data_IF_196918045814
#
_entry.id   IF_196918045814
#
_cell.length_a   1.000
_cell.length_b   1.000
_cell.length_c   1.000
_cell.angle_alpha   90.00
_cell.angle_beta   90.00
_cell.angle_gamma   90.00
#
_symmetry.space_group_name_H-M   'P 1'
#
loop_
_entity.id
_entity.type
_entity.pdbx_description
1 polymer ?
#
# COMPACT_ATOMS: atom_id res chain seq x y z
N UNK A 1 5.18 14.81 -1.59
CA UNK A 1 3.68 14.26 -2.05
C UNK A 1 3.36 14.38 -0.47
N UNK A 2 2.09 14.19 -0.51
CA UNK A 2 1.67 13.76 0.80
C UNK A 2 -0.23 13.73 0.66
N UNK A 3 -0.69 12.71 0.56
CA UNK A 3 -1.73 12.21 0.81
C UNK A 3 -2.63 10.35 1.81
N UNK A 4 -3.55 10.31 1.76
CA UNK A 4 -4.08 9.88 2.81
C UNK A 4 -4.47 8.38 1.91
N UNK A 5 -4.29 6.95 2.04
CA UNK A 5 -4.90 5.68 1.46
C UNK A 5 -6.13 5.13 2.48
N UNK A 6 -6.64 4.93 1.68
CA UNK A 6 -8.26 4.23 2.40
C UNK A 6 -8.04 2.81 1.70
N UNK A 7 -7.34 1.97 2.93
CA UNK A 7 -8.02 0.09 2.48
C UNK A 7 -8.65 -0.27 3.12
N UNK A 8 -9.91 -0.97 2.34
CA UNK A 8 -10.96 -1.62 2.70
C UNK A 8 -11.00 -2.68 2.72
N UNK A 9 -10.79 -3.62 3.36
CA UNK A 9 -10.79 -5.03 3.65
C UNK A 9 -12.39 -5.53 3.86
N UNK A 10 -13.30 -4.95 3.96
CA UNK A 10 -14.59 -5.27 4.35
C UNK A 10 -15.57 -4.24 3.91
N UNK A 11 -16.75 -4.94 4.44
CA UNK A 11 -17.92 -3.78 4.03
C UNK A 11 -18.70 -3.64 2.88
N UNK A 12 -19.82 -3.00 2.20
CA UNK A 12 -20.34 -2.97 0.71
C UNK A 12 -19.51 -2.75 -0.33
N UNK A 13 -18.48 -2.09 0.33
CA UNK A 13 -16.89 -1.69 -1.37
C UNK A 13 -15.54 -2.17 -0.97
N UNK A 14 -15.09 -3.09 -0.69
CA UNK A 14 -13.82 -3.43 -0.56
C UNK A 14 -12.92 -3.11 -1.37
N UNK A 15 -11.80 -2.49 -0.88
CA UNK A 15 -10.55 -2.07 -1.92
C UNK A 15 -10.13 -3.21 -2.00
N UNK A 16 -9.70 -3.92 -1.04
CA UNK A 16 -8.94 -5.01 -0.84
C UNK A 16 -9.40 -6.53 -0.93
N UNK A 17 -8.63 -7.37 -1.64
CA UNK A 17 -8.74 -8.82 -1.98
C UNK A 17 -7.42 -9.84 -1.33
N UNK A 18 -8.42 -10.42 -0.17
CA UNK A 18 -7.57 -11.81 0.10
C UNK A 18 -7.54 -12.57 -1.20
N UNK A 19 -6.23 -12.91 -1.36
CA UNK A 19 -5.94 -14.01 -2.45
C UNK A 19 -5.75 -15.67 -1.76
N UNK A 20 -5.10 -15.75 -1.03
CA UNK A 20 -4.52 -16.74 0.39
C UNK A 20 -5.38 -16.48 1.19
N UNK A 21 -5.14 -17.56 2.09
CA UNK A 21 -5.71 -17.72 3.70
C UNK A 21 -4.76 -18.06 4.52
N UNK A 22 -4.70 -17.73 5.50
CA UNK A 22 -3.33 -18.30 6.42
C UNK A 22 -3.09 -19.51 6.30
N UNK A 23 -1.86 -20.28 6.08
CA UNK A 23 -1.51 -21.65 6.24
C UNK A 23 -0.69 -22.22 7.21
N UNK A 24 -0.64 -21.45 8.28
CA UNK A 24 0.14 -21.68 9.56
C UNK A 24 -1.03 -21.26 10.44
N UNK A 25 -1.06 -22.10 11.38
CA UNK A 25 -1.55 -21.49 12.76
C UNK A 25 -1.01 -20.56 13.52
N UNK A 26 -0.78 -19.19 13.70
CA UNK A 26 0.02 -18.37 14.29
C UNK A 26 -0.85 -17.18 14.07
N UNK A 27 -0.66 -16.25 14.88
CA UNK A 27 -1.05 -14.52 14.59
C UNK A 27 -0.20 -13.63 14.12
N UNK A 28 0.72 -14.59 12.84
CA UNK A 28 1.44 -13.51 12.02
C UNK A 28 0.99 -13.95 10.88
N UNK A 29 0.15 -14.27 10.25
CA UNK A 29 -1.16 -14.35 9.06
C UNK A 29 0.16 -15.11 7.73
N UNK A 30 0.93 -15.66 8.00
CA UNK A 30 2.05 -15.72 7.27
C UNK A 30 1.50 -16.48 5.98
N UNK A 31 1.62 -16.27 4.58
CA UNK A 31 1.66 -16.74 3.56
C UNK A 31 0.05 -15.99 3.08
N UNK A 32 -0.56 -15.34 3.84
CA UNK A 32 -1.87 -14.54 3.26
C UNK A 32 -1.19 -13.46 1.96
N UNK A 33 -1.74 -13.23 1.02
CA UNK A 33 -1.49 -12.79 -0.14
C UNK A 33 -2.49 -11.77 -0.34
N UNK A 34 -2.46 -10.47 0.16
CA UNK A 34 -3.81 -9.38 -0.64
C UNK A 34 -3.32 -8.73 -1.71
N UNK A 35 -4.68 -8.29 -2.94
CA UNK A 35 -4.56 -7.36 -4.01
C UNK A 35 -5.42 -6.11 -3.40
N UNK A 36 -4.60 -4.91 -3.60
CA UNK A 36 -5.52 -3.60 -3.29
C UNK A 36 -5.67 -3.12 -4.72
N UNK A 37 -6.83 -1.90 -4.18
CA UNK A 37 -6.82 -0.99 -5.45
C UNK A 37 -7.64 0.52 -4.75
N UNK A 38 -6.94 0.83 -4.22
CA UNK A 38 -7.02 2.01 -3.23
C UNK A 38 -7.06 3.52 -3.81
N UNK A 39 -8.06 4.02 -2.85
CA UNK A 39 -8.17 5.68 -2.98
C UNK A 39 -7.27 6.45 -1.68
N UNK A 40 -6.99 7.81 -3.05
CA UNK A 40 -5.76 8.43 -2.03
C UNK A 40 -6.43 9.71 -2.02
N UNK A 41 -6.34 10.21 -0.71
CA UNK A 41 -7.11 11.83 -0.53
C UNK A 41 -6.37 12.59 -0.17
N UNK A 42 -7.20 14.06 -0.42
CA UNK A 42 -5.84 15.16 0.22
C UNK A 42 -5.67 15.25 2.01
N UNK A 43 -6.96 14.52 2.50
CA UNK A 43 -7.13 14.70 3.90
C UNK A 43 -7.43 13.37 4.03
N UNK A 44 -7.41 13.21 5.70
CA UNK A 44 -7.80 11.91 6.58
C UNK A 44 -9.85 11.43 6.32
N UNK A 45 -10.27 12.42 5.45
CA UNK A 45 -11.84 11.86 5.24
C UNK A 45 -11.60 11.65 3.64
N UNK A 46 -12.17 10.27 3.50
CA UNK A 46 -12.75 9.67 2.55
C UNK A 46 -13.69 10.70 1.58
N UNK A 47 -14.44 11.55 2.01
CA UNK A 47 -14.77 12.26 1.48
C UNK A 47 -14.29 13.54 0.73
N UNK A 48 -13.10 13.82 1.07
CA UNK A 48 -12.20 14.75 1.21
C UNK A 48 -11.83 14.88 -0.91
N UNK A 49 -10.96 15.67 -1.00
CA UNK A 49 -10.73 15.41 -2.42
C UNK A 49 -10.07 14.58 -3.06
N UNK A 50 -10.10 13.74 -4.01
CA UNK A 50 -9.46 12.58 -4.08
C UNK A 50 -8.58 12.98 -5.20
N UNK A 51 -7.31 12.73 -4.98
CA UNK A 51 -5.97 12.87 -5.29
C UNK A 51 -5.21 11.82 -6.02
N UNK A 52 -6.10 10.60 -6.15
CA UNK A 52 -4.86 9.66 -6.74
C UNK A 52 -5.67 7.93 -6.90
N UNK A 53 -4.70 6.51 -6.65
CA UNK A 53 -4.69 5.72 -6.58
C UNK A 53 -3.39 5.37 -6.01
N UNK A 54 -3.80 4.08 -5.17
CA UNK A 54 -2.68 3.00 -4.81
C UNK A 54 -2.69 1.79 -5.39
N UNK A 55 -2.62 1.00 -6.32
CA UNK A 55 -2.65 0.12 -6.29
C UNK A 55 -1.66 -1.38 -6.23
N UNK A 56 -1.61 -2.69 -5.93
CA UNK A 56 -0.38 -3.51 -5.34
C UNK A 56 -1.11 -4.49 -5.24
N UNK A 57 0.24 -5.30 -3.92
CA UNK A 57 -0.42 -6.43 -3.67
C UNK A 57 0.56 -6.26 -2.29
N UNK A 58 0.38 -6.85 -1.17
CA UNK A 58 1.58 -7.17 0.36
C UNK A 58 0.86 -8.90 0.36
N UNK A 59 2.73 -9.19 0.83
CA UNK A 59 2.09 -10.57 1.48
C UNK A 59 2.51 -10.49 2.74
N UNK A 60 2.10 -11.14 4.14
CA UNK A 60 2.25 -11.45 5.28
C UNK A 60 3.86 -12.76 4.92
N UNK A 61 5.05 -12.24 5.03
CA UNK A 61 6.21 -13.18 5.11
C UNK A 61 6.90 -13.28 6.39
N UNK A 62 6.47 -12.93 7.51
CA UNK A 62 7.68 -12.99 8.64
C UNK A 62 6.80 -14.02 9.47
N UNK A 63 7.43 -14.79 10.00
CA UNK A 63 6.84 -15.96 10.76
C UNK A 63 7.32 -15.34 12.22
N UNK A 64 7.50 -14.68 12.90
CA UNK A 64 7.12 -13.78 14.20
C UNK A 64 6.52 -13.18 14.30
N UNK A 65 6.51 -12.30 13.16
CA UNK A 65 5.83 -10.70 13.34
C UNK A 65 4.31 -10.21 12.58
N UNK A 66 3.87 -9.56 12.93
CA UNK A 66 2.76 -8.91 12.02
C UNK A 66 3.46 -7.85 10.44
N UNK A 67 3.93 -8.69 9.79
CA UNK A 67 5.05 -7.43 8.88
C UNK A 67 4.29 -7.91 7.70
N UNK A 68 4.17 -6.85 6.01
CA UNK A 68 4.24 -6.96 5.03
C UNK A 68 5.25 -7.22 4.16
N UNK A 69 5.60 -7.75 3.57
CA UNK A 69 6.11 -6.83 2.16
C UNK A 69 5.16 -6.84 0.69
N UNK A 70 5.54 -5.14 0.90
CA UNK A 70 4.98 -4.68 -0.18
C UNK A 70 5.31 -4.41 -1.19
N UNK A 71 4.58 -4.12 -2.38
CA UNK A 71 5.10 -3.96 -4.03
C UNK A 71 3.57 -3.31 -4.63
N UNK A 72 3.94 -2.04 -4.71
CA UNK A 72 2.82 -0.92 -5.33
C UNK A 72 2.85 0.06 -6.36
N UNK A 73 1.99 0.26 -7.00
CA UNK A 73 2.55 1.88 -7.78
C UNK A 73 1.25 2.88 -7.20
N UNK A 74 1.72 4.26 -7.16
CA UNK A 74 0.87 5.27 -6.79
C UNK A 74 0.79 6.01 -8.30
N UNK A 75 -0.70 6.47 -8.31
CA UNK A 75 -1.02 7.02 -9.55
C UNK A 75 -1.45 8.85 -9.20
N UNK A 76 -1.06 9.80 -9.29
CA UNK A 76 -1.73 11.02 -9.32
C UNK A 76 -2.72 11.48 -10.14
N UNK A 77 -3.50 11.94 -9.90
CA UNK A 77 -5.00 12.40 -10.91
C UNK A 77 -4.19 13.61 -11.48
N UNK A 78 -4.44 14.15 -12.48
CA UNK A 78 -3.59 15.05 -13.39
C UNK A 78 -2.39 15.11 -13.50
N UNK A 79 -1.86 14.27 -13.46
CA UNK A 79 -0.27 13.94 -13.46
C UNK A 79 0.03 12.39 -14.60
N UNK A 80 0.98 12.51 -15.51
CA UNK A 80 1.32 11.77 -16.49
C UNK A 80 2.03 10.32 -15.53
N UNK A 81 1.77 9.09 -15.22
CA UNK A 81 2.82 8.14 -15.11
C UNK A 81 2.51 7.84 -13.52
N UNK A 82 3.36 6.74 -12.98
CA UNK A 82 3.35 6.49 -11.64
C UNK A 82 4.44 6.65 -10.69
N UNK A 83 4.54 6.18 -9.70
CA UNK A 83 5.68 6.26 -8.74
C UNK A 83 5.57 4.71 -8.31
N UNK A 84 6.44 4.11 -8.38
CA UNK A 84 6.25 2.32 -8.04
C UNK A 84 7.10 2.20 -6.12
N UNK A 85 6.87 1.55 -5.67
CA UNK A 85 7.25 1.08 -4.05
C UNK A 85 7.02 0.18 -3.69
N UNK A 86 8.12 -0.04 -3.15
CA UNK A 86 8.12 -1.62 -2.83
C UNK A 86 9.65 -1.86 -1.58
N UNK A 87 8.96 -2.40 -0.46
CA UNK A 87 9.59 -2.82 0.71
C UNK A 87 8.85 -3.66 1.82
N UNK A 88 9.45 -3.77 2.90
CA UNK A 88 8.89 -4.17 4.13
C UNK A 88 8.30 -3.25 4.84
N UNK A 89 6.98 -3.33 5.06
CA UNK A 89 6.14 -2.31 6.24
C UNK A 89 5.94 -3.12 7.22
N UNK A 90 6.48 -3.15 8.12
CA UNK A 90 6.19 -3.66 9.54
C UNK A 90 4.90 -3.03 10.53
N UNK A 91 3.46 -3.79 10.02
CA UNK A 91 2.55 -3.00 10.42
C UNK A 91 1.79 -2.14 11.68
N UNK A 92 2.54 -2.62 12.65
CA UNK A 92 2.59 -2.29 13.98
C UNK A 92 3.89 -1.15 14.42
N UNK A 93 4.67 -0.85 13.78
CA UNK A 93 5.35 0.50 13.67
C UNK A 93 4.80 1.51 13.68
N UNK A 94 5.10 2.72 14.24
CA UNK A 94 4.22 4.22 13.75
C UNK A 94 4.76 5.21 12.60
N UNK A 95 5.91 4.36 12.32
CA UNK A 95 6.60 4.97 10.99
C UNK A 95 7.38 4.00 10.47
N UNK A 96 6.68 3.56 9.40
CA UNK A 96 7.41 3.22 7.95
C UNK A 96 7.89 3.80 7.06
N UNK A 97 8.83 2.96 6.52
CA UNK A 97 9.60 3.29 5.05
C UNK A 97 9.40 2.21 3.93
N UNK A 98 8.87 2.46 2.71
CA UNK A 98 8.92 1.91 1.22
C UNK A 98 10.36 2.67 0.32
N UNK A 99 10.96 1.86 -0.15
CA UNK A 99 11.50 2.40 -1.11
C UNK A 99 11.07 2.95 -2.83
N UNK A 100 11.03 3.63 -3.00
CA UNK A 100 10.90 4.54 -3.93
C UNK A 100 11.69 3.91 -5.02
N UNK A 101 11.58 2.49 -5.79
CA UNK A 101 12.50 1.84 -6.33
C UNK A 101 12.02 2.04 -8.02
N UNK A 102 11.08 3.30 -8.79
CA UNK A 102 11.28 3.97 -9.58
C UNK A 102 10.25 4.17 -10.56
N UNK A 103 9.93 5.04 -11.23
CA UNK A 103 8.97 5.40 -11.71
C UNK A 103 8.23 5.55 -13.45
N UNK A 104 7.35 5.80 -13.96
CA UNK A 104 6.33 6.26 -15.18
C UNK A 104 6.58 7.73 -15.57
N UNK A 105 6.40 8.07 -16.94
CA UNK A 105 5.59 9.22 -17.19
C UNK A 105 6.42 10.65 -16.74
N UNK A 106 6.14 10.84 -16.19
CA UNK A 106 6.37 12.15 -15.21
C UNK A 106 7.63 12.04 -14.29
N UNK A 107 7.42 10.71 -13.83
CA UNK A 107 8.35 10.33 -12.50
C UNK A 107 9.36 9.03 -12.90
N UNK A 108 9.67 9.28 -14.05
CA UNK A 108 10.39 8.36 -14.92
C UNK A 108 12.13 8.39 -13.83
N UNK A 109 12.65 7.73 -13.67
CA UNK A 109 13.81 7.41 -12.87
C UNK A 109 13.95 8.31 -11.57
N UNK A 110 12.68 8.17 -10.40
CA UNK A 110 11.66 8.92 -9.59
C UNK A 110 12.97 7.75 -8.57
N UNK A 111 13.43 8.21 -7.82
CA UNK A 111 14.24 7.31 -6.65
C UNK A 111 14.02 8.46 -5.35
N UNK A 112 13.74 7.50 -4.26
CA UNK A 112 13.66 7.97 -2.84
C UNK A 112 12.92 6.93 -1.86
N UNK A 113 12.30 7.72 -1.32
CA UNK A 113 11.10 6.66 -0.18
C UNK A 113 10.20 7.38 0.52
N UNK A 114 8.91 6.87 0.84
CA UNK A 114 7.88 6.83 1.19
C UNK A 114 7.90 6.90 2.58
N UNK A 115 7.04 7.23 3.70
CA UNK A 115 6.78 7.52 4.82
C UNK A 115 5.45 7.07 4.52
N UNK A 116 5.06 5.92 5.92
CA UNK A 116 4.14 5.58 6.28
C UNK A 116 3.50 6.03 7.62
N UNK A 117 2.41 6.22 8.14
CA UNK A 117 1.76 5.82 9.71
C UNK A 117 0.25 5.77 9.40
N UNK A 118 0.02 4.87 10.31
CA UNK A 118 -1.41 4.97 10.42
C UNK A 118 -2.19 5.39 11.49
#
# INVERSE_FOLDING_TARGET
>A
LQFYMHDQTSGSNPTTAFVTTPQINNDTYFGVVAVFDDLLTRSPSIQSARVGRMRGMFTFDSLSALSLLQSATVEIFGRAGSISLHGQNPFLDPQRELAVIGGSGEFRCARGYATVST
#
